data_IF_082288594107
#
_entry.id   IF_082288594107
#
_cell.length_a   1.000
_cell.length_b   1.000
_cell.length_c   1.000
_cell.angle_alpha   90.00
_cell.angle_beta   90.00
_cell.angle_gamma   90.00
#
_symmetry.space_group_name_H-M   'P 1'
#
loop_
_entity.id
_entity.type
_entity.pdbx_description
1 polymer ?
#
# COMPACT_ATOMS: atom_id res chain seq x y z
N UNK A 1 -1.93 18.54 30.74
CA UNK A 1 -3.45 17.49 30.03
C UNK A 1 -3.53 18.17 28.75
N UNK A 2 -3.39 17.36 28.37
CA UNK A 2 -3.84 17.54 26.63
C UNK A 2 -3.88 16.34 25.82
N UNK A 3 -4.87 15.51 26.25
CA UNK A 3 -5.53 14.37 25.66
C UNK A 3 -6.78 14.86 24.64
N UNK A 4 -6.02 15.29 23.28
CA UNK A 4 -8.07 15.79 22.35
C UNK A 4 -7.44 14.97 21.08
N UNK A 5 -7.93 13.80 20.77
CA UNK A 5 -8.19 13.28 19.29
C UNK A 5 -7.29 13.36 17.80
N UNK A 6 -7.32 12.35 17.76
CA UNK A 6 -7.03 11.65 16.30
C UNK A 6 -7.99 10.34 16.10
N UNK A 7 -9.26 10.27 16.17
CA UNK A 7 -10.31 9.32 15.75
C UNK A 7 -10.86 9.40 14.87
N UNK A 8 -10.75 9.80 13.51
CA UNK A 8 -11.38 9.81 12.52
C UNK A 8 -11.05 10.53 11.16
N UNK A 9 -10.21 9.05 10.31
CA UNK A 9 -9.92 9.48 9.32
C UNK A 9 -9.71 7.59 8.44
N UNK A 10 -10.08 7.02 8.73
CA UNK A 10 -9.60 5.53 8.48
C UNK A 10 -11.39 4.86 7.95
N UNK A 11 -12.54 5.58 7.48
CA UNK A 11 -14.10 5.24 7.72
C UNK A 11 -14.32 5.84 6.08
N UNK A 12 -13.48 6.70 5.63
CA UNK A 12 -13.83 7.35 4.32
C UNK A 12 -13.13 6.52 2.84
N UNK A 13 -12.42 5.79 3.36
CA UNK A 13 -12.46 4.71 2.06
C UNK A 13 -12.91 3.78 1.18
N UNK A 14 -14.01 3.25 2.35
CA UNK A 14 -14.53 2.15 1.81
C UNK A 14 -16.43 2.20 1.65
N UNK A 15 -16.58 3.12 1.33
CA UNK A 15 -18.07 3.73 0.99
C UNK A 15 -18.40 3.81 -0.37
N UNK A 16 -17.21 3.16 -1.48
CA UNK A 16 -17.81 3.21 -3.01
C UNK A 16 -17.78 2.05 -3.06
N UNK A 17 -17.28 0.78 -2.86
CA UNK A 17 -17.41 -0.55 -3.43
C UNK A 17 -18.65 -1.48 -2.93
N UNK A 18 -19.50 -0.68 -2.54
CA UNK A 18 -20.25 -1.85 -2.12
C UNK A 18 -21.74 -1.57 -2.37
N UNK A 19 -21.78 -1.54 -3.84
CA UNK A 19 -23.44 -1.07 -4.32
C UNK A 19 -23.06 -1.98 -5.90
N UNK A 20 -23.35 -3.76 -5.99
CA UNK A 20 -23.70 -4.03 -6.97
C UNK A 20 -23.23 -5.83 -6.90
N UNK A 21 -24.15 -6.37 -6.41
CA UNK A 21 -24.68 -7.99 -7.18
C UNK A 21 -25.39 -8.64 -6.20
N UNK A 22 -26.67 -9.37 -6.30
CA UNK A 22 -27.23 -9.75 -5.29
C UNK A 22 -27.33 -11.86 -6.12
N UNK A 23 -26.96 -12.02 -4.72
CA UNK A 23 -28.02 -13.42 -4.93
C UNK A 23 -27.46 -14.74 -5.40
N UNK A 24 -26.72 -15.79 -4.41
CA UNK A 24 -27.05 -17.11 -4.22
C UNK A 24 -26.96 -17.55 -2.99
N UNK A 25 -28.48 -18.24 -2.65
CA UNK A 25 -28.38 -19.46 -1.24
C UNK A 25 -27.91 -20.62 -1.24
N UNK A 26 -27.48 -21.27 -0.41
CA UNK A 26 -27.53 -22.37 0.31
C UNK A 26 -26.19 -23.25 -0.31
N UNK A 27 -25.81 -24.58 0.71
CA UNK A 27 -25.92 -25.08 1.83
C UNK A 27 -24.91 -26.17 1.93
N UNK A 28 -24.48 -26.10 2.93
CA UNK A 28 -23.82 -26.97 3.90
C UNK A 28 -22.47 -28.14 3.57
N UNK A 29 -22.24 -28.48 4.87
CA UNK A 29 -21.08 -30.08 4.49
C UNK A 29 -19.66 -29.47 4.49
N UNK A 30 -18.88 -29.44 5.64
CA UNK A 30 -17.84 -30.37 6.15
C UNK A 30 -17.96 -31.76 5.69
N UNK A 31 -16.76 -32.56 4.54
CA UNK A 31 -16.46 -33.44 5.04
C UNK A 31 -14.76 -33.55 5.52
N UNK A 32 -14.01 -34.03 6.73
CA UNK A 32 -13.07 -33.85 7.39
C UNK A 32 -12.43 -35.61 6.16
N UNK A 33 -11.31 -35.12 5.44
CA UNK A 33 -10.25 -36.81 5.06
C UNK A 33 -9.25 -36.05 5.29
N UNK A 34 -8.33 -37.14 6.21
CA UNK A 34 -6.90 -37.56 5.68
C UNK A 34 -6.49 -37.64 4.62
N UNK A 35 -5.17 -37.39 4.61
CA UNK A 35 -3.59 -37.86 3.48
C UNK A 35 -3.20 -37.40 2.75
N UNK A 36 -2.37 -37.47 2.64
CA UNK A 36 -1.26 -37.46 1.54
C UNK A 36 -0.63 -36.96 0.83
N UNK A 37 0.84 -36.34 0.84
CA UNK A 37 1.36 -36.14 -0.28
C UNK A 37 1.09 -35.67 -1.83
N UNK A 38 1.27 -34.14 -1.97
CA UNK A 38 2.46 -34.89 -3.27
C UNK A 38 3.02 -33.07 -3.94
N UNK A 39 4.07 -33.24 -4.27
CA UNK A 39 4.61 -32.50 -5.27
C UNK A 39 4.09 -31.64 -5.85
N UNK A 40 4.61 -30.09 -6.22
CA UNK A 40 4.46 -28.98 -6.97
C UNK A 40 5.94 -28.56 -7.31
N UNK A 41 6.32 -29.00 -8.46
CA UNK A 41 7.69 -28.55 -9.49
C UNK A 41 6.83 -27.84 -10.33
N UNK A 42 7.03 -26.17 -9.49
CA UNK A 42 6.37 -25.16 -10.56
C UNK A 42 7.44 -24.62 -11.69
N UNK A 43 6.96 -25.06 -12.97
CA UNK A 43 7.03 -24.98 -13.87
C UNK A 43 7.77 -22.64 -14.30
N UNK A 44 9.09 -22.63 -14.25
CA UNK A 44 9.78 -21.51 -14.46
C UNK A 44 9.26 -20.81 -15.88
N UNK A 45 7.80 -20.38 -15.87
CA UNK A 45 7.51 -19.74 -17.12
C UNK A 45 8.29 -18.62 -17.89
N UNK A 46 9.66 -18.55 -18.43
CA UNK A 46 9.96 -18.02 -19.45
C UNK A 46 8.69 -17.06 -20.11
N UNK A 47 9.18 -15.67 -20.04
CA UNK A 47 8.58 -14.64 -20.71
C UNK A 47 9.77 -13.90 -21.00
N UNK A 48 10.30 -13.97 -22.37
CA UNK A 48 9.64 -13.37 -23.66
C UNK A 48 9.08 -11.94 -23.94
N UNK A 49 10.99 -11.66 -24.15
CA UNK A 49 11.22 -10.32 -24.99
C UNK A 49 10.23 -10.50 -26.07
N UNK A 50 9.21 -9.14 -25.68
CA UNK A 50 8.74 -9.10 -27.32
C UNK A 50 9.25 -7.56 -27.92
N UNK A 51 10.24 -7.89 -28.79
CA UNK A 51 10.66 -6.78 -29.42
C UNK A 51 9.45 -6.48 -30.36
N UNK A 52 9.27 -5.18 -30.13
CA UNK A 52 7.99 -4.47 -30.58
C UNK A 52 8.69 -4.60 -32.66
N UNK A 53 8.64 -4.53 -33.66
CA UNK A 53 8.67 -4.36 -34.98
C UNK A 53 8.50 -2.76 -34.93
N UNK A 54 9.62 -2.50 -35.38
CA UNK A 54 9.24 -0.40 -36.10
C UNK A 54 8.88 -1.01 -37.05
N UNK A 55 7.40 -0.92 -37.61
CA UNK A 55 6.96 -0.78 -38.80
C UNK A 55 7.22 0.81 -39.17
N UNK A 56 8.25 0.45 -40.25
CA UNK A 56 8.77 1.74 -41.04
C UNK A 56 7.19 2.21 -42.17
N UNK A 57 6.75 3.20 -41.70
CA UNK A 57 5.72 3.57 -42.37
C UNK A 57 6.08 4.48 -43.41
N UNK A 58 6.03 3.77 -44.59
CA UNK A 58 5.81 4.22 -46.10
C UNK A 58 6.40 5.79 -46.37
N UNK A 59 7.65 5.71 -47.19
CA UNK A 59 7.73 6.48 -48.40
C UNK A 59 6.70 7.13 -48.94
N UNK A 60 5.84 8.17 -48.26
CA UNK A 60 4.88 8.82 -49.47
C UNK A 60 5.75 9.72 -50.62
N UNK A 61 6.06 8.63 -51.89
CA UNK A 61 6.51 9.33 -53.03
C UNK A 61 5.40 10.37 -53.39
N UNK A 62 5.90 11.53 -53.74
CA UNK A 62 4.72 12.67 -54.27
C UNK A 62 5.43 12.91 -55.75
N UNK A 63 3.57 12.46 -56.90
CA UNK A 63 4.30 12.47 -58.49
C UNK A 63 4.55 13.71 -58.65
N UNK A 64 5.78 14.32 -59.30
CA UNK A 64 6.18 15.09 -59.87
C UNK A 64 5.46 15.91 -60.83
N UNK A 65 4.59 16.70 -60.50
CA UNK A 65 3.69 17.45 -61.56
C UNK A 65 4.85 18.30 -62.53
N UNK A 66 5.40 17.91 -64.02
CA UNK A 66 5.72 18.27 -65.21
C UNK A 66 4.82 19.42 -65.35
N UNK A 67 5.61 20.78 -65.09
CA UNK A 67 5.07 22.12 -64.94
C UNK A 67 5.71 22.60 -66.56
N UNK A 68 4.75 22.16 -68.12
CA UNK A 68 5.52 22.67 -68.58
C UNK A 68 6.20 24.02 -68.79
N UNK A 69 7.31 24.08 -69.03
CA UNK A 69 8.12 25.44 -69.57
C UNK A 69 7.24 26.39 -70.65
N UNK A 70 6.71 27.07 -69.71
CA UNK A 70 6.06 28.68 -70.90
C UNK A 70 7.02 29.74 -70.51
N UNK A 71 8.46 29.76 -71.07
CA UNK A 71 9.31 30.92 -71.33
C UNK A 71 8.76 32.17 -71.82
N UNK A 72 7.80 32.61 -70.58
CA UNK A 72 7.91 34.30 -70.86
C UNK A 72 8.76 34.93 -70.39
N UNK A 73 10.01 35.29 -70.66
CA UNK A 73 10.82 36.88 -71.09
C UNK A 73 10.29 37.86 -70.35
N UNK A 74 10.59 38.39 -69.20
CA UNK A 74 9.93 40.44 -68.96
C UNK A 74 10.70 40.50 -68.23
N UNK A 75 11.43 41.64 -67.80
CA UNK A 75 12.60 42.77 -67.86
C UNK A 75 13.01 42.69 -66.36
N UNK A 76 14.11 41.92 -66.03
CA UNK A 76 15.40 42.84 -65.34
C UNK A 76 14.77 43.77 -64.50
N UNK A 77 14.08 43.57 -63.42
CA UNK A 77 14.05 44.80 -62.10
C UNK A 77 14.73 43.88 -61.29
N UNK A 78 16.28 43.40 -60.93
CA UNK A 78 16.79 43.45 -59.84
C UNK A 78 16.28 44.23 -58.82
N UNK A 79 15.36 43.96 -58.18
CA UNK A 79 14.73 44.14 -56.96
C UNK A 79 16.05 43.31 -55.90
N UNK A 80 17.22 43.78 -55.82
CA UNK A 80 18.26 43.61 -54.92
C UNK A 80 17.42 43.93 -53.61
N UNK A 81 17.00 42.44 -52.86
CA UNK A 81 16.12 42.52 -51.56
C UNK A 81 16.92 42.23 -50.96
N UNK A 82 17.53 43.00 -50.89
CA UNK A 82 18.49 42.73 -49.14
C UNK A 82 17.64 42.42 -48.32
N UNK A 83 17.82 41.38 -48.04
CA UNK A 83 17.01 41.09 -46.67
C UNK A 83 17.95 41.95 -45.57
N UNK A 84 16.92 42.74 -45.39
CA UNK A 84 18.25 44.04 -44.33
C UNK A 84 18.62 42.76 -43.18
N UNK A 85 20.47 43.33 -42.65
CA UNK A 85 20.74 42.20 -41.94
C UNK A 85 20.21 42.53 -40.85
N UNK A 86 19.61 43.61 -39.93
CA UNK A 86 18.76 43.60 -39.06
C UNK A 86 18.10 43.16 -38.65
N UNK A 87 17.17 41.79 -40.07
CA UNK A 87 16.03 40.90 -39.79
C UNK A 87 16.95 39.94 -38.67
N UNK A 88 18.35 39.29 -39.39
CA UNK A 88 18.54 37.93 -38.85
C UNK A 88 19.15 38.44 -37.10
N UNK A 89 19.65 39.49 -36.90
CA UNK A 89 20.01 40.01 -35.88
C UNK A 89 18.55 39.94 -35.02
N UNK A 90 17.08 40.64 -35.21
CA UNK A 90 15.98 40.22 -34.68
C UNK A 90 15.88 39.02 -34.10
N UNK A 91 15.94 38.25 -35.02
CA UNK A 91 15.51 36.83 -35.23
C UNK A 91 16.66 36.04 -34.26
N UNK A 92 17.75 36.33 -34.22
CA UNK A 92 18.93 35.69 -33.27
C UNK A 92 18.92 35.83 -31.99
N UNK A 93 18.27 37.80 -31.72
CA UNK A 93 17.84 37.95 -30.38
C UNK A 93 16.46 37.40 -29.76
N UNK A 94 15.82 37.59 -31.03
CA UNK A 94 14.55 36.42 -29.96
C UNK A 94 14.91 35.05 -29.86
N UNK A 95 15.61 34.18 -30.49
CA UNK A 95 15.94 32.99 -30.04
C UNK A 95 16.68 32.74 -29.27
N UNK A 96 17.85 33.69 -28.70
CA UNK A 96 18.42 34.12 -27.48
C UNK A 96 17.61 33.86 -26.09
N UNK A 97 16.80 34.94 -26.38
CA UNK A 97 16.07 35.28 -25.62
C UNK A 97 14.81 33.86 -24.99
N UNK A 98 14.74 33.93 -25.41
CA UNK A 98 13.82 32.40 -26.18
C UNK A 98 14.61 31.04 -25.11
N UNK A 99 15.66 30.74 -25.57
CA UNK A 99 16.39 29.76 -25.20
C UNK A 99 17.10 30.19 -23.25
N UNK A 100 17.21 31.41 -22.88
CA UNK A 100 17.37 31.86 -21.85
C UNK A 100 16.22 31.59 -20.78
N UNK A 101 14.96 32.06 -21.10
CA UNK A 101 13.93 31.72 -20.94
C UNK A 101 13.38 30.46 -20.56
N UNK A 102 13.72 29.13 -21.77
CA UNK A 102 13.84 27.98 -21.19
C UNK A 102 14.53 27.19 -20.31
N UNK A 103 15.86 27.85 -20.62
CA UNK A 103 16.86 27.24 -19.38
C UNK A 103 16.20 27.51 -18.05
N UNK A 104 16.58 29.24 -17.87
CA UNK A 104 15.48 28.80 -16.09
C UNK A 104 14.92 28.58 -15.65
N UNK A 105 13.71 28.24 -16.69
CA UNK A 105 12.44 27.55 -16.95
C UNK A 105 12.72 26.41 -16.16
N UNK A 106 13.94 25.68 -16.80
CA UNK A 106 13.79 24.12 -16.69
C UNK A 106 14.87 23.92 -15.16
N UNK A 107 15.77 24.62 -15.40
CA UNK A 107 16.33 25.02 -13.95
C UNK A 107 15.15 25.29 -12.71
N UNK A 108 14.31 25.86 -13.09
CA UNK A 108 13.45 26.04 -11.96
C UNK A 108 12.61 24.73 -11.55
N UNK A 109 12.21 23.84 -12.96
CA UNK A 109 11.75 22.58 -13.07
C UNK A 109 12.18 21.49 -11.90
N UNK A 110 13.88 22.22 -12.10
CA UNK A 110 15.04 20.93 -11.74
C UNK A 110 15.02 21.00 -10.28
N UNK A 111 14.75 22.28 -9.69
CA UNK A 111 14.94 22.35 -8.35
C UNK A 111 14.11 21.89 -7.88
N UNK A 112 12.86 22.20 -7.81
CA UNK A 112 11.28 21.39 -7.82
C UNK A 112 11.57 20.29 -7.28
N UNK A 113 11.79 19.92 -8.67
CA UNK A 113 11.61 18.25 -8.77
C UNK A 113 12.72 17.38 -7.43
N UNK A 114 14.06 18.10 -7.71
CA UNK A 114 15.44 17.59 -6.27
C UNK A 114 14.64 17.86 -5.07
N UNK A 115 13.50 19.00 -5.11
CA UNK A 115 12.83 19.34 -3.90
C UNK A 115 11.96 18.42 -3.37
N UNK A 116 11.34 18.22 -4.18
CA UNK A 116 10.04 16.81 -4.07
C UNK A 116 10.73 15.87 -3.59
N UNK A 117 11.78 15.20 -4.37
CA UNK A 117 12.16 13.84 -4.14
C UNK A 117 13.19 13.80 -2.70
N UNK A 118 13.86 14.62 -2.24
CA UNK A 118 14.35 14.76 -1.05
C UNK A 118 13.63 14.56 0.43
N UNK A 119 12.70 16.03 0.04
CA UNK A 119 11.15 15.02 0.62
C UNK A 119 10.55 14.06 1.28
N UNK A 120 10.82 13.70 -0.22
CA UNK A 120 10.29 11.87 0.21
C UNK A 120 10.69 11.18 0.32
N UNK A 121 12.28 11.38 0.06
CA UNK A 121 13.20 10.67 0.48
C UNK A 121 13.16 10.71 2.47
N UNK A 122 13.00 12.21 2.94
CA UNK A 122 13.01 12.33 4.09
C UNK A 122 11.43 11.58 5.31
N UNK A 123 10.65 11.62 4.02
CA UNK A 123 9.34 11.04 4.72
C UNK A 123 9.71 9.46 4.60
N UNK A 124 10.05 8.95 3.84
CA UNK A 124 10.57 7.33 3.73
C UNK A 124 11.05 7.17 4.81
N UNK A 125 12.42 8.15 5.17
CA UNK A 125 13.10 7.55 6.29
C UNK A 125 12.43 7.69 7.93
N UNK A 126 11.24 8.86 7.99
CA UNK A 126 10.50 9.03 9.28
C UNK A 126 9.87 7.94 9.62
N UNK A 127 9.18 7.16 8.41
CA UNK A 127 8.29 6.08 8.08
C UNK A 127 8.66 4.85 8.60
N UNK A 128 10.25 4.49 8.01
CA UNK A 128 10.38 3.34 8.76
C UNK A 128 11.43 3.70 10.12
N UNK A 129 11.78 4.27 10.13
CA UNK A 129 11.99 4.52 11.67
C UNK A 129 11.15 4.49 12.98
N UNK A 130 9.64 5.08 12.38
CA UNK A 130 8.22 4.62 13.28
C UNK A 130 7.95 3.15 13.45
N UNK A 131 8.13 2.84 12.02
CA UNK A 131 8.14 1.04 11.69
C UNK A 131 9.06 0.52 12.67
N UNK A 132 10.02 0.84 12.83
CA UNK A 132 10.93 0.00 13.64
C UNK A 132 10.22 -0.01 15.00
N UNK A 133 10.10 1.49 15.25
CA UNK A 133 9.85 1.92 16.73
C UNK A 133 8.81 1.38 17.26
N UNK A 134 7.64 1.00 16.58
CA UNK A 134 6.42 -0.11 16.91
C UNK A 134 6.89 -1.39 16.94
N UNK A 135 7.54 -1.93 16.13
CA UNK A 135 7.50 -3.27 16.58
C UNK A 135 8.61 -3.42 17.28
N UNK A 136 9.81 -2.69 18.11
CA UNK A 136 10.48 -2.80 19.14
C UNK A 136 9.71 -2.63 20.16
N UNK A 137 8.43 -1.76 20.37
CA UNK A 137 7.27 -1.62 21.39
C UNK A 137 6.60 -2.96 21.57
N UNK A 138 6.26 -3.23 20.29
CA UNK A 138 5.76 -4.77 20.08
C UNK A 138 6.10 -6.02 20.47
N UNK A 139 7.13 -6.09 20.41
CA UNK A 139 8.48 -7.49 20.98
C UNK A 139 8.08 -6.83 22.94
N UNK A 140 8.38 -5.95 23.03
CA UNK A 140 8.24 -5.67 24.87
C UNK A 140 7.11 -6.44 25.35
N UNK A 141 6.06 -5.81 24.29
CA UNK A 141 4.42 -5.58 24.90
C UNK A 141 4.49 -7.50 25.15
N UNK A 142 4.57 -7.89 24.21
CA UNK A 142 4.54 -9.66 23.81
C UNK A 142 5.23 -10.20 25.09
N UNK A 143 6.39 -9.89 25.38
CA UNK A 143 7.06 -10.29 26.36
C UNK A 143 6.93 -9.71 27.86
N UNK A 144 5.68 -8.75 28.11
CA UNK A 144 5.21 -8.76 28.87
C UNK A 144 3.83 -9.22 29.37
N UNK A 145 3.14 -9.76 27.82
CA UNK A 145 1.73 -10.84 28.02
C UNK A 145 2.20 -11.75 28.15
N UNK A 146 3.39 -12.65 27.98
CA UNK A 146 4.01 -13.69 28.17
C UNK A 146 4.25 -13.64 29.75
N UNK A 147 4.76 -12.86 30.59
CA UNK A 147 4.97 -12.71 31.66
C UNK A 147 3.65 -13.08 32.73
N UNK A 148 2.54 -12.08 32.37
CA UNK A 148 1.51 -11.94 32.71
C UNK A 148 0.85 -13.56 32.70
N UNK A 149 0.89 -14.11 31.29
CA UNK A 149 0.48 -15.08 31.16
C UNK A 149 0.91 -16.46 32.13
N UNK A 150 2.32 -16.04 32.32
CA UNK A 150 3.07 -17.42 33.50
C UNK A 150 2.66 -17.26 34.92
N UNK A 151 2.39 -15.48 35.46
CA UNK A 151 2.01 -15.21 36.52
C UNK A 151 0.59 -16.13 36.65
N UNK A 152 0.03 -15.79 35.77
CA UNK A 152 -1.53 -16.19 36.27
C UNK A 152 -1.69 -17.67 35.90
N UNK A 153 -0.90 -18.66 34.96
CA UNK A 153 -0.62 -19.79 35.37
C UNK A 153 0.18 -20.29 36.70
N UNK A 154 0.52 -19.97 37.18
CA UNK A 154 1.00 -19.79 38.81
C UNK A 154 0.66 -19.34 39.75
N UNK A 155 -0.92 -18.81 39.67
CA UNK A 155 -1.77 -18.71 40.70
C UNK A 155 -2.84 -19.28 40.61
N UNK A 156 -3.20 -19.89 39.18
CA UNK A 156 -4.36 -20.92 39.05
C UNK A 156 -3.83 -22.36 39.73
N UNK A 157 -2.78 -22.62 39.32
CA UNK A 157 -2.30 -23.77 40.10
C UNK A 157 -2.52 -23.80 42.11
N UNK A 158 -2.00 -22.42 42.26
CA UNK A 158 -2.18 -22.28 43.57
C UNK A 158 -3.28 -22.68 44.14
N UNK A 159 -4.38 -21.60 43.76
CA UNK A 159 -6.08 -21.89 43.76
C UNK A 159 -6.30 -23.19 43.76
N UNK A 160 -5.76 -24.22 43.20
CA UNK A 160 -6.19 -25.30 42.49
C UNK A 160 -5.69 -26.38 43.70
N UNK A 161 -4.76 -26.16 44.06
CA UNK A 161 -4.05 -26.64 45.78
C UNK A 161 -4.87 -26.38 46.74
N UNK A 162 -4.92 -24.74 47.19
CA UNK A 162 -5.32 -24.62 48.34
C UNK A 162 -6.97 -25.26 47.96
N UNK A 163 -7.47 -25.47 47.26
CA UNK A 163 -9.07 -25.88 46.98
C UNK A 163 -8.99 -27.43 47.30
N UNK A 164 -7.65 -28.33 46.78
CA UNK A 164 -8.23 -29.60 47.18
C UNK A 164 -7.74 -29.98 48.78
N UNK A 165 -6.90 -28.91 49.16
CA UNK A 165 -6.85 -28.90 50.71
C UNK A 165 -8.00 -28.54 51.68
N UNK A 166 -8.47 -27.57 50.97
CA UNK A 166 -9.62 -26.73 52.05
C UNK A 166 -11.11 -27.91 51.78
N UNK A 167 -11.22 -28.64 50.56
CA UNK A 167 -11.99 -29.94 50.32
C UNK A 167 -11.54 -31.16 50.54
N UNK A 168 -10.46 -31.54 51.41
CA UNK A 168 -9.73 -32.61 52.39
C UNK A 168 -10.29 -32.30 53.47
N UNK A 169 -9.86 -31.09 53.90
CA UNK A 169 -10.11 -30.84 55.41
C UNK A 169 -11.84 -30.53 55.61
N UNK A 170 -12.40 -30.35 54.61
CA UNK A 170 -14.18 -30.41 55.03
C UNK A 170 -14.43 -31.78 54.96
N UNK A 171 -14.14 -32.40 54.15
CA UNK A 171 -14.49 -33.90 53.87
C UNK A 171 -14.00 -34.75 55.42
N UNK A 172 -12.25 -34.44 56.13
CA UNK A 172 -11.81 -35.06 57.13
C UNK A 172 -13.29 -34.39 58.61
N UNK A 173 -13.66 -33.39 58.33
CA UNK A 173 -14.47 -32.49 59.46
C UNK A 173 -15.50 -33.39 59.51
N UNK A 174 -16.83 -33.49 58.22
CA UNK A 174 -17.49 -34.49 57.92
C UNK A 174 -17.53 -35.66 58.83
N UNK A 175 -16.16 -36.50 58.61
CA UNK A 175 -15.94 -37.58 58.90
C UNK A 175 -15.64 -38.03 60.87
N UNK A 176 -15.38 -37.20 61.06
CA UNK A 176 -15.50 -36.86 62.30
C UNK A 176 -17.07 -36.53 63.13
N UNK A 177 -18.00 -35.57 62.25
CA UNK A 177 -19.01 -35.58 62.78
C UNK A 177 -19.25 -34.20 63.54
N UNK A 178 -18.01 -33.27 63.32
CA UNK A 178 -17.98 -31.87 63.38
C UNK A 178 -18.61 -30.73 62.96
N UNK A 179 -19.15 -31.31 61.27
CA UNK A 179 -19.62 -30.61 60.57
C UNK A 179 -21.03 -31.79 60.58
N UNK A 180 -22.17 -31.02 61.47
CA UNK A 180 -23.19 -31.68 60.66
C UNK A 180 -23.77 -31.25 59.40
N UNK A 181 -24.13 -31.95 58.67
CA UNK A 181 -25.05 -32.13 57.01
C UNK A 181 -25.94 -31.57 57.97
N UNK A 182 -26.66 -30.50 57.88
CA UNK A 182 -28.07 -30.02 58.01
C UNK A 182 -29.24 -30.56 56.82
N UNK A 183 -29.36 -31.50 57.20
CA UNK A 183 -30.23 -31.95 56.08
C UNK A 183 -31.43 -30.99 55.56
N UNK A 184 -31.83 -30.17 54.35
CA UNK A 184 -32.57 -29.43 54.05
C UNK A 184 -33.62 -30.59 54.26
N UNK A 185 -34.57 -30.01 54.87
CA UNK A 185 -36.23 -30.54 55.43
C UNK A 185 -36.51 -30.22 53.69
N UNK A 186 -36.80 -30.82 52.96
CA UNK A 186 -37.46 -30.70 51.82
C UNK A 186 -38.95 -30.80 52.24
N UNK A 187 -39.40 -30.20 52.84
CA UNK A 187 -40.91 -30.00 53.39
C UNK A 187 -41.52 -29.73 52.16
N UNK A 188 -42.15 -30.47 51.67
CA UNK A 188 -42.95 -30.70 50.10
C UNK A 188 -44.34 -29.81 50.92
N UNK A 189 -44.57 -28.72 50.61
CA UNK A 189 -46.13 -28.11 50.48
C UNK A 189 -46.52 -27.82 49.56
N UNK A 190 -47.70 -28.97 49.60
CA UNK A 190 -48.63 -29.43 48.28
C UNK A 190 -49.47 -27.88 47.92
#
# INVERSE_FOLDING_TARGET
MCRVVLLNQTQYVNHQLGAGLPGIPGRAAIPRATGRDNSSDVRSRRGGSTAAQLDSAGHRESPLMEVEEEERRSPHDHVDRCVPESFFDRVTQGLRGDLEHERDRRLQMAETVLKHRAEFAFAQLENERALTSLRDELRVARGDVERSQAETTAFQILVDAHHREHKALCEMLERKGVLHRKKQRTDGTA
#
